data_IF_279334118763
#
_entry.id   IF_279334118763
#
_cell.length_a   1.000
_cell.length_b   1.000
_cell.length_c   1.000
_cell.angle_alpha   90.00
_cell.angle_beta   90.00
_cell.angle_gamma   90.00
#
_symmetry.space_group_name_H-M   'P 1'
#
loop_
_entity.id
_entity.type
_entity.pdbx_description
1 polymer ?
#
# COMPACT_ATOMS: atom_id res chain seq x y z
N UNK A 1 7.27 -50.01 26.82
CA UNK A 1 7.96 -49.50 26.08
C UNK A 1 7.56 -50.12 24.42
N UNK A 2 7.11 -48.74 24.13
CA UNK A 2 7.08 -48.49 23.12
C UNK A 2 6.89 -46.99 22.88
N UNK A 3 7.79 -45.82 22.41
CA UNK A 3 7.55 -44.63 22.22
C UNK A 3 7.23 -44.06 21.20
N UNK A 4 6.04 -43.39 20.86
CA UNK A 4 5.97 -42.46 19.73
C UNK A 4 6.62 -41.36 19.89
N UNK A 5 7.24 -40.78 18.78
CA UNK A 5 8.38 -39.96 18.89
C UNK A 5 7.25 -38.78 17.98
N UNK A 6 7.45 -37.77 19.05
CA UNK A 6 7.22 -36.35 18.56
C UNK A 6 7.89 -35.80 17.51
N UNK A 7 6.94 -34.87 17.03
CA UNK A 7 7.44 -34.38 15.13
C UNK A 7 6.28 -34.08 14.46
N UNK A 8 5.39 -32.91 14.47
CA UNK A 8 5.62 -31.69 13.68
C UNK A 8 5.32 -30.57 14.81
N UNK A 9 5.98 -29.59 15.45
CA UNK A 9 6.21 -28.42 15.38
C UNK A 9 4.53 -28.01 14.43
N UNK A 10 3.74 -27.44 15.24
CA UNK A 10 3.16 -26.07 14.79
C UNK A 10 4.20 -25.36 14.66
N UNK A 11 4.75 -25.01 13.87
CA UNK A 11 5.70 -23.81 13.26
C UNK A 11 4.60 -23.06 13.27
N UNK A 12 3.79 -22.37 14.28
CA UNK A 12 3.43 -20.23 14.22
C UNK A 12 4.62 -20.19 13.62
N UNK A 13 4.63 -19.92 12.22
CA UNK A 13 5.51 -18.84 12.02
C UNK A 13 5.61 -17.41 12.95
N UNK A 14 7.11 -17.31 13.42
CA UNK A 14 6.76 -16.21 14.48
C UNK A 14 7.30 -14.81 13.47
N UNK A 15 6.03 -14.89 12.23
CA UNK A 15 5.71 -13.31 11.58
C UNK A 15 5.10 -12.86 13.60
N UNK A 16 5.76 -12.27 14.17
CA UNK A 16 5.33 -11.37 15.06
C UNK A 16 3.89 -10.72 14.83
N UNK A 17 3.06 -11.20 14.65
CA UNK A 17 1.67 -10.45 13.69
C UNK A 17 1.68 -8.90 14.25
N UNK A 18 2.24 -8.55 13.60
CA UNK A 18 2.34 -6.72 13.61
C UNK A 18 0.85 -6.48 13.51
N UNK A 19 -0.26 -6.07 14.33
CA UNK A 19 -1.23 -5.99 13.96
C UNK A 19 -1.24 -4.01 14.03
N UNK A 20 -2.01 -3.89 13.51
CA UNK A 20 -2.83 -2.66 12.81
C UNK A 20 -4.26 -2.61 13.10
N UNK A 21 -4.48 -2.00 14.78
CA UNK A 21 -6.17 -1.33 15.03
C UNK A 21 -6.35 -3.15 14.99
N UNK A 22 -5.79 -4.17 16.00
CA UNK A 22 -6.06 -5.31 15.70
C UNK A 22 -6.52 -6.54 14.58
N UNK A 23 -6.12 -5.91 13.86
CA UNK A 23 -6.16 -6.82 12.46
C UNK A 23 -4.52 -7.32 11.67
N UNK A 24 -4.17 -8.52 11.38
CA UNK A 24 -3.31 -8.57 10.52
C UNK A 24 -2.43 -7.40 9.64
N UNK A 25 -1.21 -7.28 9.00
CA UNK A 25 -1.13 -6.62 7.92
C UNK A 25 -1.23 -7.07 6.22
N UNK A 26 -1.65 -8.54 6.58
CA UNK A 26 -1.68 -9.35 5.15
C UNK A 26 -3.41 -9.37 5.14
N UNK A 27 -3.83 -9.49 5.93
CA UNK A 27 -5.34 -9.17 5.95
C UNK A 27 -5.85 -7.62 5.63
N UNK A 28 -5.23 -6.71 6.16
CA UNK A 28 -4.95 -5.26 5.48
C UNK A 28 -4.97 -5.12 3.93
N UNK A 29 -3.64 -5.66 3.38
CA UNK A 29 -3.46 -5.80 2.20
C UNK A 29 -4.71 -6.68 1.39
N UNK A 30 -4.78 -7.86 1.53
CA UNK A 30 -6.12 -9.03 1.23
C UNK A 30 -7.01 -8.29 0.54
N UNK A 31 -7.56 -7.10 2.31
CA UNK A 31 -8.70 -6.56 2.06
C UNK A 31 -8.17 -4.96 0.67
N UNK A 32 -7.90 -4.39 1.03
CA UNK A 32 -7.50 -3.12 0.00
C UNK A 32 -7.27 -3.89 -1.55
N UNK A 33 -6.55 -5.58 -1.74
CA UNK A 33 -6.02 -5.99 -3.21
C UNK A 33 -7.66 -6.24 -3.73
N UNK A 34 -8.87 -6.85 -2.74
CA UNK A 34 -9.91 -6.97 -3.37
C UNK A 34 -10.75 -5.85 -3.72
N UNK A 35 -10.58 -5.18 -3.12
CA UNK A 35 -11.37 -3.56 -3.51
C UNK A 35 -10.90 -2.81 -4.65
N UNK A 36 -9.33 -3.19 -5.07
CA UNK A 36 -8.57 -2.73 -6.34
C UNK A 36 -8.85 -4.13 -7.53
N UNK A 37 -9.62 -4.37 -8.19
CA UNK A 37 -9.48 -5.81 -8.93
C UNK A 37 -9.42 -5.38 -10.13
N UNK A 38 -10.21 -4.00 -10.40
CA UNK A 38 -9.92 -3.33 -11.72
C UNK A 38 -8.55 -3.04 -12.70
N UNK A 39 -8.06 -3.46 -13.72
CA UNK A 39 -6.52 -3.59 -14.01
C UNK A 39 -6.31 -2.29 -14.28
N UNK A 40 -7.69 -1.06 -14.87
CA UNK A 40 -7.37 0.08 -14.88
C UNK A 40 -6.56 0.89 -13.46
N UNK A 41 -7.78 0.10 -12.63
CA UNK A 41 -7.43 1.00 -11.48
C UNK A 41 -6.17 0.36 -10.45
N UNK A 42 -5.94 -0.69 -10.60
CA UNK A 42 -4.10 -1.54 -10.48
C UNK A 42 -2.96 -0.47 -11.12
N UNK A 43 -3.57 -0.26 -12.08
CA UNK A 43 -2.25 0.41 -13.10
C UNK A 43 -1.91 2.15 -12.86
N UNK A 44 -3.48 2.78 -12.46
CA UNK A 44 -3.23 3.84 -11.90
C UNK A 44 -2.46 4.08 -11.01
N UNK A 45 -2.90 3.44 -9.67
CA UNK A 45 -2.35 2.70 -8.13
C UNK A 45 -0.69 2.84 -8.73
N UNK A 46 -0.95 1.87 -9.40
CA UNK A 46 0.66 1.71 -9.96
C UNK A 46 2.25 2.31 -9.93
N UNK A 47 1.56 3.62 -10.55
CA UNK A 47 1.69 4.71 -10.73
C UNK A 47 1.68 6.34 -9.84
N UNK A 48 0.47 6.45 -9.76
CA UNK A 48 -0.07 7.37 -8.56
C UNK A 48 0.65 7.18 -6.96
N UNK A 49 0.74 5.75 -6.21
CA UNK A 49 0.98 5.24 -5.11
C UNK A 49 2.73 6.33 -4.84
N UNK A 50 3.66 6.11 -6.14
CA UNK A 50 4.73 6.29 -5.51
C UNK A 50 5.43 7.72 -6.12
N UNK A 51 4.44 8.42 -6.59
CA UNK A 51 4.38 9.64 -7.17
C UNK A 51 4.01 10.53 -5.88
N UNK A 52 2.71 10.20 -5.47
CA UNK A 52 2.27 10.58 -4.01
C UNK A 52 3.58 10.91 -2.77
N UNK A 53 4.15 9.11 -2.60
CA UNK A 53 5.25 9.08 -1.83
C UNK A 53 6.29 9.91 -2.13
N UNK A 54 7.14 9.97 -2.95
CA UNK A 54 8.06 10.85 -3.57
C UNK A 54 8.38 12.33 -3.13
N UNK A 55 6.78 12.21 -3.54
CA UNK A 55 6.42 13.91 -3.67
C UNK A 55 6.31 14.22 -1.91
N UNK A 56 6.11 13.28 -1.26
CA UNK A 56 6.05 14.00 0.14
C UNK A 56 7.49 13.99 0.76
N UNK A 57 7.92 12.96 0.14
CA UNK A 57 9.98 12.50 0.58
C UNK A 57 10.77 13.80 0.18
N UNK A 58 10.25 14.75 -0.88
CA UNK A 58 10.82 15.81 -1.24
C UNK A 58 10.75 16.69 -0.86
N UNK A 59 9.94 17.24 0.23
CA UNK A 59 9.38 18.02 1.19
C UNK A 59 10.46 19.00 1.65
N UNK A 60 11.16 18.07 2.55
CA UNK A 60 12.55 18.19 3.35
C UNK A 60 13.63 19.53 2.26
N UNK A 61 13.65 18.76 0.86
CA UNK A 61 14.60 18.97 0.42
C UNK A 61 13.93 20.81 -0.42
N UNK A 62 13.02 20.82 -0.46
CA UNK A 62 11.91 22.42 -0.95
C UNK A 62 12.22 23.22 0.00
N UNK A 63 12.73 23.30 0.98
CA UNK A 63 13.29 24.46 1.48
C UNK A 63 15.40 24.46 1.74
N UNK A 64 15.43 24.06 0.71
CA UNK A 64 17.26 24.28 0.28
C UNK A 64 17.08 23.97 -1.25
N UNK A 65 16.47 23.80 -2.01
CA UNK A 65 15.98 24.26 -3.45
C UNK A 65 14.99 24.82 -3.86
N UNK A 66 14.91 26.04 -4.52
CA UNK A 66 13.96 27.10 -4.78
C UNK A 66 13.28 26.64 -5.90
N UNK A 67 12.12 26.47 -5.92
CA UNK A 67 11.36 26.20 -6.85
C UNK A 67 11.27 24.42 -7.11
N UNK A 68 11.76 23.91 -6.70
CA UNK A 68 11.39 22.16 -6.30
C UNK A 68 9.82 21.96 -5.78
N UNK A 69 9.39 22.57 -5.28
CA UNK A 69 7.83 22.62 -4.77
C UNK A 69 7.33 22.75 -5.82
N UNK A 70 7.66 23.06 -7.08
CA UNK A 70 6.48 22.72 -7.90
C UNK A 70 6.33 21.96 -8.46
N UNK A 71 7.57 20.76 -8.77
CA UNK A 71 7.46 19.70 -8.81
C UNK A 71 6.90 18.60 -7.91
N UNK A 72 6.87 18.65 -6.45
CA UNK A 72 6.58 17.93 -5.57
C UNK A 72 5.17 18.31 -5.68
N UNK A 73 4.64 19.18 -6.13
CA UNK A 73 3.25 19.45 -5.98
C UNK A 73 2.63 19.30 -7.18
N UNK A 74 3.21 19.06 -8.41
CA UNK A 74 2.87 18.65 -9.61
C UNK A 74 2.78 17.25 -9.55
N UNK A 75 3.94 16.55 -9.04
CA UNK A 75 3.82 15.05 -8.38
C UNK A 75 2.03 14.18 -7.83
N UNK A 76 2.08 15.29 -6.55
CA UNK A 76 0.87 15.08 -5.76
C UNK A 76 -0.12 14.97 -6.35
N UNK A 77 -0.33 16.40 -6.71
CA UNK A 77 -1.95 16.05 -7.57
C UNK A 77 -2.03 15.29 -8.78
N UNK A 78 -0.64 14.90 -9.44
CA UNK A 78 -1.23 13.97 -10.65
C UNK A 78 -1.09 12.98 -10.24
N UNK A 79 -0.36 12.63 -9.17
CA UNK A 79 -0.43 11.53 -8.20
C UNK A 79 -1.86 10.72 -7.78
N UNK A 80 -2.40 12.00 -7.29
CA UNK A 80 -3.80 11.81 -6.92
C UNK A 80 -5.05 11.92 -7.97
N UNK A 81 -4.55 12.67 -8.89
CA UNK A 81 -6.11 12.28 -10.19
C UNK A 81 -6.08 10.91 -10.82
N UNK A 82 -4.07 10.43 -10.97
CA UNK A 82 -4.50 8.82 -11.63
C UNK A 82 -5.25 8.29 -10.51
N UNK A 83 -4.85 8.04 -9.07
CA UNK A 83 -5.89 7.03 -8.40
C UNK A 83 -7.74 7.61 -8.35
N UNK A 84 -7.93 8.54 -8.17
CA UNK A 84 -8.81 9.01 -8.49
C UNK A 84 -9.67 8.22 -10.12
N UNK A 85 -8.84 8.62 -10.97
CA UNK A 85 -9.26 8.03 -12.48
C UNK A 85 -9.72 6.56 -12.00
N UNK A 86 -8.69 5.65 -11.34
CA UNK A 86 -8.46 4.52 -10.87
C UNK A 86 -9.73 3.75 -10.57
N UNK A 87 -10.09 4.62 -9.36
CA UNK A 87 -11.63 4.38 -8.83
C UNK A 87 -12.74 4.85 -9.37
N UNK A 88 -12.97 5.79 -10.39
CA UNK A 88 -13.68 6.15 -11.33
C UNK A 88 -13.87 5.08 -12.38
N UNK A 89 -12.70 3.72 -12.63
CA UNK A 89 -13.49 2.91 -13.42
C UNK A 89 -13.75 1.74 -12.19
N UNK A 90 -12.92 1.47 -11.02
CA UNK A 90 -13.67 0.32 -10.15
C UNK A 90 -15.44 0.67 -9.55
N UNK A 91 -15.47 1.63 -10.20
CA UNK A 91 -16.79 2.13 -9.51
C UNK A 91 -17.10 2.70 -7.60
N UNK A 92 -16.11 2.11 -7.71
CA UNK A 92 -15.97 1.72 -5.55
C UNK A 92 -15.22 2.98 -4.97
N UNK A 93 -15.84 3.89 -4.25
CA UNK A 93 -15.01 5.17 -3.29
C UNK A 93 -13.56 4.65 -3.00
N UNK A 94 -12.75 5.38 -3.30
CA UNK A 94 -11.36 5.47 -2.35
C UNK A 94 -11.63 4.94 -0.52
N UNK A 95 -10.79 4.10 -0.38
CA UNK A 95 -10.94 3.35 0.65
C UNK A 95 -10.58 4.17 2.14
N UNK A 96 -9.94 5.42 1.38
CA UNK A 96 -9.32 5.97 2.82
C UNK A 96 -10.25 6.84 4.14
N UNK A 97 -11.24 7.13 2.66
CA UNK A 97 -12.69 7.63 3.15
C UNK A 97 -13.44 6.41 4.40
N UNK A 98 -12.79 5.70 4.36
CA UNK A 98 -13.09 4.46 5.18
C UNK A 98 -12.50 4.27 6.64
N UNK A 99 -11.21 4.29 6.39
CA UNK A 99 -10.04 4.77 6.75
C UNK A 99 -9.11 5.54 6.62
N UNK A 100 -8.70 6.26 7.35
CA UNK A 100 -6.86 7.03 6.83
C UNK A 100 -5.94 6.14 6.47
N UNK A 101 -5.94 4.69 7.42
CA UNK A 101 -4.82 3.45 7.73
C UNK A 101 -5.07 2.97 6.17
N UNK A 102 -5.87 3.18 5.08
CA UNK A 102 -5.28 2.76 3.51
C UNK A 102 -4.47 3.36 2.82
N UNK A 103 -4.34 4.49 3.33
CA UNK A 103 -3.26 5.62 2.82
C UNK A 103 -1.87 4.67 2.81
N UNK A 104 -1.46 4.20 4.16
CA UNK A 104 -0.27 3.46 4.27
C UNK A 104 -0.48 1.76 4.21
N UNK A 105 -1.84 1.15 3.89
CA UNK A 105 -1.58 -0.12 3.25
C UNK A 105 -1.52 -0.06 1.92
N UNK A 106 -1.88 1.12 0.80
CA UNK A 106 -1.71 1.50 -0.23
C UNK A 106 -0.42 1.18 -0.54
N UNK A 107 0.72 2.25 0.07
CA UNK A 107 2.02 2.28 0.12
C UNK A 107 2.88 0.57 0.32
N UNK A 108 2.26 -0.42 1.36
CA UNK A 108 3.05 -1.18 1.50
C UNK A 108 2.26 -2.63 0.27
N UNK A 109 1.17 -2.59 0.01
CA UNK A 109 0.96 -3.03 -1.24
C UNK A 109 1.82 -2.75 -2.56
N UNK A 110 2.36 -1.54 -2.61
CA UNK A 110 3.12 -0.84 -3.61
C UNK A 110 4.48 -1.34 -3.51
N UNK A 111 5.05 -1.49 -2.15
CA UNK A 111 6.32 -1.92 -2.22
C UNK A 111 6.36 -3.60 -2.14
N UNK A 112 5.44 -4.19 -1.29
CA UNK A 112 5.14 -5.73 -2.14
C UNK A 112 5.10 -5.99 -3.85
N UNK A 113 4.50 -5.39 -4.57
CA UNK A 113 4.45 -5.63 -5.73
C UNK A 113 5.64 -4.95 -6.64
N UNK A 114 6.71 -4.18 -6.26
CA UNK A 114 7.50 -3.06 -6.28
C UNK A 114 8.81 -4.63 -5.95
N UNK A 115 8.70 -5.27 -5.00
CA UNK A 115 9.66 -6.23 -4.38
C UNK A 115 9.17 -7.77 -5.23
N UNK A 116 8.32 -7.76 -5.82
CA UNK A 116 7.93 -9.36 -6.14
C UNK A 116 7.19 -10.03 -5.21
N UNK A 117 6.97 -9.81 -4.33
CA UNK A 117 6.58 -10.48 -3.18
C UNK A 117 4.93 -10.69 -3.68
N UNK A 118 4.22 -11.59 -3.13
CA UNK A 118 3.00 -11.89 -3.49
C UNK A 118 2.18 -11.04 -3.18
N UNK A 119 1.39 -10.11 -3.69
CA UNK A 119 0.30 -9.60 -2.43
C UNK A 119 -0.66 -10.06 -2.52
#
# INVERSE_FOLDING_TARGET
MTGERNGNRIIAKPEANIMMGGRSWDDWIDEYSHSHEHPINRLTHSFGIPMIAVSILMIPLCFFVSGLWWIALALFVVGWILQFIGHYFEGKPPEFFKDWRFLFVGLRWWFKKVLGIKS
#
